data_IF_999695094817
#
_entry.id   IF_999695094817
#
_cell.length_a   1.000
_cell.length_b   1.000
_cell.length_c   1.000
_cell.angle_alpha   90.00
_cell.angle_beta   90.00
_cell.angle_gamma   90.00
#
_symmetry.space_group_name_H-M   'P 1'
#
loop_
_entity.id
_entity.type
_entity.pdbx_description
1 polymer ?
#
# COMPACT_ATOMS: atom_id res chain seq x y z
N UNK A 1 -20.29 -12.05 -10.03
CA UNK A 1 -19.14 -11.08 -9.37
C UNK A 1 -19.54 -10.41 -7.39
N UNK A 2 -18.74 -11.17 -7.13
CA UNK A 2 -18.54 -11.22 -5.82
C UNK A 2 -18.37 -9.98 -5.40
N UNK A 3 -19.16 -9.40 -4.98
CA UNK A 3 -19.20 -7.73 -4.40
C UNK A 3 -18.08 -7.26 -3.41
N UNK A 4 -18.67 -8.36 -2.37
CA UNK A 4 -17.54 -8.53 -1.06
C UNK A 4 -16.07 -8.86 -1.46
N UNK A 5 -15.69 -9.25 -2.37
CA UNK A 5 -14.14 -9.42 -2.67
C UNK A 5 -13.23 -9.01 -1.89
N UNK A 6 -12.44 -8.93 -1.67
CA UNK A 6 -11.37 -8.63 -0.74
C UNK A 6 -11.62 -7.86 0.84
N UNK A 7 -13.15 -7.90 1.56
CA UNK A 7 -13.47 -7.69 2.34
C UNK A 7 -12.51 -8.31 3.82
N UNK A 8 -12.47 -7.89 4.32
CA UNK A 8 -11.21 -8.51 5.30
C UNK A 8 -10.91 -7.97 7.05
N UNK A 9 -9.90 -8.65 7.22
CA UNK A 9 -9.66 -7.94 8.63
C UNK A 9 -9.08 -6.57 8.60
N UNK A 10 -8.25 -6.39 7.15
CA UNK A 10 -8.30 -4.99 7.85
C UNK A 10 -9.29 -4.22 7.44
N UNK A 11 -10.13 -4.17 6.75
CA UNK A 11 -11.15 -3.20 6.42
C UNK A 11 -12.03 -2.71 8.08
N UNK A 12 -11.64 -4.32 8.80
CA UNK A 12 -12.39 -4.34 10.23
C UNK A 12 -11.40 -3.76 11.15
N UNK A 13 -10.29 -3.61 11.15
CA UNK A 13 -9.15 -2.83 11.65
C UNK A 13 -9.55 -1.58 11.72
N UNK A 14 -9.94 -1.35 10.58
CA UNK A 14 -10.04 0.67 9.84
C UNK A 14 -11.54 0.66 10.23
N UNK A 15 -12.38 0.09 10.35
CA UNK A 15 -13.68 0.45 11.18
C UNK A 15 -13.05 0.88 12.71
N UNK A 16 -12.85 -0.08 12.80
CA UNK A 16 -12.39 -0.16 14.83
C UNK A 16 -11.56 1.03 15.03
N UNK A 17 -10.55 1.28 14.13
CA UNK A 17 -10.05 2.25 14.02
C UNK A 17 -10.73 3.97 14.37
N UNK A 18 -11.37 3.81 13.16
CA UNK A 18 -11.98 5.18 12.89
C UNK A 18 -13.16 5.45 14.15
N UNK A 19 -14.24 4.06 14.95
CA UNK A 19 -15.02 3.94 15.62
C UNK A 19 -14.80 4.61 16.55
N UNK A 20 -13.01 4.35 17.08
CA UNK A 20 -12.23 4.75 18.22
C UNK A 20 -12.07 5.87 18.58
N UNK A 21 -11.63 6.33 17.26
CA UNK A 21 -11.15 8.22 17.11
C UNK A 21 -11.96 8.78 17.22
N UNK A 22 -13.59 8.28 16.88
CA UNK A 22 -15.12 9.22 16.51
C UNK A 22 -15.29 8.85 18.24
N UNK A 23 -15.23 8.08 19.25
CA UNK A 23 -15.31 8.00 20.78
C UNK A 23 -14.83 8.60 21.56
N UNK A 24 -13.01 8.65 20.94
CA UNK A 24 -12.48 9.68 21.89
C UNK A 24 -12.50 11.26 21.67
N UNK A 25 -13.12 11.45 20.40
CA UNK A 25 -13.48 12.99 20.07
C UNK A 25 -14.47 13.41 21.06
N UNK A 26 -15.99 12.78 20.99
CA UNK A 26 -17.22 12.38 21.81
C UNK A 26 -16.86 12.58 23.10
N UNK A 27 -15.82 11.65 23.55
CA UNK A 27 -15.66 12.06 25.32
C UNK A 27 -15.25 13.25 25.27
N UNK A 28 -14.07 13.18 24.33
CA UNK A 28 -13.12 15.01 25.10
C UNK A 28 -13.91 16.09 24.50
N UNK A 29 -15.26 16.10 24.24
CA UNK A 29 -16.58 17.03 23.66
C UNK A 29 -17.24 17.05 25.41
N UNK A 30 -17.15 15.60 25.67
CA UNK A 30 -18.58 15.67 27.06
C UNK A 30 -17.48 16.10 27.94
N UNK A 31 -16.09 15.86 28.40
CA UNK A 31 -15.34 16.23 29.64
C UNK A 31 -15.06 17.73 29.08
N UNK A 32 -15.10 18.40 28.36
CA UNK A 32 -15.01 19.50 28.18
C UNK A 32 -16.34 20.66 28.89
N UNK A 33 -17.43 19.92 27.90
CA UNK A 33 -18.85 20.38 28.74
C UNK A 33 -19.21 20.15 29.65
N UNK A 34 -18.29 19.27 30.73
CA UNK A 34 -19.19 18.92 32.27
C UNK A 34 -19.89 18.68 32.03
N UNK A 35 -20.56 17.28 30.81
CA UNK A 35 -21.72 16.55 30.93
C UNK A 35 -21.22 15.36 31.96
N UNK A 36 -22.18 14.73 32.19
CA UNK A 36 -22.19 13.83 33.07
C UNK A 36 -22.00 12.55 32.04
N UNK A 37 -21.25 11.77 31.85
CA UNK A 37 -20.86 10.92 31.35
C UNK A 37 -20.98 9.10 32.38
N UNK A 38 -21.93 8.72 31.24
CA UNK A 38 -22.60 7.44 31.25
C UNK A 38 -22.03 5.88 30.82
N UNK A 39 -21.34 5.36 31.11
CA UNK A 39 -20.92 4.58 30.33
C UNK A 39 -21.60 3.62 29.41
N UNK A 40 -22.86 3.35 29.59
CA UNK A 40 -23.46 2.98 29.04
C UNK A 40 -23.53 3.38 27.97
N UNK A 41 -24.26 4.37 27.62
CA UNK A 41 -24.88 5.29 26.34
C UNK A 41 -23.18 5.49 25.36
N UNK A 42 -22.09 5.63 26.19
CA UNK A 42 -20.81 5.84 25.62
C UNK A 42 -20.58 4.30 24.79
N UNK A 43 -20.67 3.04 25.37
CA UNK A 43 -20.47 1.74 24.81
C UNK A 43 -21.44 1.90 23.61
N UNK A 44 -22.88 2.14 23.68
CA UNK A 44 -23.69 1.94 22.59
C UNK A 44 -23.37 2.94 21.46
N UNK A 45 -22.89 4.12 21.82
CA UNK A 45 -22.60 5.09 20.17
C UNK A 45 -21.03 4.09 20.10
N UNK A 46 -20.45 3.63 20.66
CA UNK A 46 -19.06 3.20 20.17
C UNK A 46 -19.18 1.83 19.29
N UNK A 47 -20.50 1.35 19.24
CA UNK A 47 -20.60 0.00 19.20
C UNK A 47 -22.16 0.40 17.52
N UNK A 48 -22.73 1.46 18.02
CA UNK A 48 -23.02 1.98 16.65
C UNK A 48 -22.32 2.13 15.21
N UNK A 49 -21.48 3.50 15.51
CA UNK A 49 -20.36 4.09 14.84
C UNK A 49 -19.27 2.87 14.66
N UNK A 50 -19.25 1.97 14.82
CA UNK A 50 -18.16 0.69 14.67
C UNK A 50 -18.98 -0.14 13.20
N UNK A 51 -20.31 -0.50 13.28
CA UNK A 51 -21.81 -0.68 12.37
C UNK A 51 -21.44 0.06 11.29
N UNK A 52 -21.92 1.06 11.93
CA UNK A 52 -22.03 2.09 10.89
C UNK A 52 -20.76 2.34 9.57
N UNK A 53 -19.69 2.23 10.39
CA UNK A 53 -18.11 2.35 9.46
C UNK A 53 -17.88 1.16 8.71
N UNK A 54 -18.50 0.16 9.09
CA UNK A 54 -18.50 -1.46 8.17
C UNK A 54 -19.65 -1.46 7.46
N UNK A 55 -20.19 -0.78 7.41
CA UNK A 55 -21.43 -0.42 5.77
C UNK A 55 -20.64 0.32 5.16
N UNK A 56 -19.89 1.26 5.53
CA UNK A 56 -19.77 2.64 4.88
C UNK A 56 -18.69 1.73 4.08
N UNK A 57 -17.43 1.34 4.87
CA UNK A 57 -16.42 0.44 4.18
C UNK A 57 -17.04 -0.75 3.08
N UNK A 58 -18.10 -1.74 3.51
CA UNK A 58 -18.50 -2.56 2.92
C UNK A 58 -19.21 -1.53 1.82
N UNK A 59 -20.30 -0.75 1.43
CA UNK A 59 -20.71 -0.33 0.05
C UNK A 59 -18.84 0.52 -0.74
N UNK A 60 -17.82 1.27 -0.31
CA UNK A 60 -16.67 1.32 -0.75
C UNK A 60 -16.26 0.47 -1.30
N UNK A 61 -15.81 -0.74 -0.83
CA UNK A 61 -15.52 -2.10 -1.73
C UNK A 61 -16.21 -2.48 -2.67
N UNK A 62 -18.03 -2.55 -2.49
CA UNK A 62 -18.56 -2.86 -3.46
C UNK A 62 -18.14 -2.22 -4.65
N UNK A 63 -18.24 -1.34 -4.62
CA UNK A 63 -18.43 0.13 -5.48
C UNK A 63 -17.28 -0.23 -6.13
N UNK A 64 -16.50 -0.38 -5.27
CA UNK A 64 -14.29 -0.20 -6.16
C UNK A 64 -14.53 -1.94 -6.72
N UNK A 65 -15.21 -2.94 -6.40
CA UNK A 65 -15.40 -4.46 -7.24
C UNK A 65 -16.27 -4.25 -8.33
N UNK A 66 -17.41 -3.28 -8.57
CA UNK A 66 -18.66 -2.90 -9.58
C UNK A 66 -17.96 -2.31 -10.59
N UNK A 67 -17.46 -1.23 -10.09
CA UNK A 67 -16.26 -0.17 -10.89
C UNK A 67 -15.41 0.10 -11.84
N UNK A 68 -14.36 -1.12 -11.23
CA UNK A 68 -12.80 -1.34 -11.11
C UNK A 68 -12.38 -0.03 -11.70
N UNK A 69 -11.49 -0.27 -12.30
CA UNK A 69 -11.05 0.77 -13.60
C UNK A 69 -11.45 1.39 -14.39
N UNK A 70 -12.91 1.05 -14.74
CA UNK A 70 -13.84 1.59 -15.91
C UNK A 70 -14.16 3.01 -15.21
N UNK A 71 -14.57 3.10 -14.15
CA UNK A 71 -14.58 4.83 -13.76
C UNK A 71 -13.91 5.69 -12.99
N UNK A 72 -13.48 7.03 -13.37
CA UNK A 72 -12.58 7.71 -12.54
C UNK A 72 -12.76 7.51 -11.21
N UNK A 73 -11.56 8.05 -10.49
CA UNK A 73 -11.60 7.56 -8.55
C UNK A 73 -12.60 8.74 -7.50
N UNK A 74 -13.00 9.76 -8.75
CA UNK A 74 -13.91 11.01 -8.03
C UNK A 74 -15.35 10.55 -8.23
N UNK A 75 -16.25 9.93 -9.39
CA UNK A 75 -17.52 9.23 -9.40
C UNK A 75 -17.34 8.15 -8.09
N UNK A 76 -16.37 7.22 -8.57
CA UNK A 76 -16.42 5.65 -7.23
C UNK A 76 -16.68 6.58 -5.96
N UNK A 77 -16.06 7.71 -5.63
CA UNK A 77 -15.83 7.99 -4.12
C UNK A 77 -17.13 8.93 -4.09
N UNK A 78 -17.75 9.70 -5.13
CA UNK A 78 -19.39 10.17 -4.95
C UNK A 78 -20.00 9.14 -4.77
N UNK A 79 -20.32 7.90 -5.59
CA UNK A 79 -21.29 6.73 -5.47
C UNK A 79 -21.28 6.24 -4.72
N UNK A 80 -19.94 5.64 -3.52
CA UNK A 80 -19.56 5.39 -2.48
C UNK A 80 -20.18 6.27 -1.28
N UNK A 81 -19.82 7.47 -1.59
CA UNK A 81 -20.40 8.16 -0.51
C UNK A 81 -22.07 8.64 -0.03
N UNK A 82 -22.69 8.21 -1.39
CA UNK A 82 -24.17 8.33 -1.51
C UNK A 82 -24.70 7.16 -1.36
N UNK A 83 -24.05 5.91 -1.46
CA UNK A 83 -24.35 4.41 -1.29
C UNK A 83 -24.34 4.06 0.61
N UNK A 84 -23.31 5.41 0.83
CA UNK A 84 -22.71 4.56 2.52
C UNK A 84 -23.85 5.46 3.26
N UNK A 85 -23.94 6.57 2.40
CA UNK A 85 -25.09 7.72 3.40
C UNK A 85 -26.60 7.47 3.46
N UNK A 86 -26.55 6.73 2.38
CA UNK A 86 -28.20 5.90 2.03
C UNK A 86 -28.95 5.20 3.12
N UNK A 87 -27.87 3.74 2.73
CA UNK A 87 -27.23 2.85 3.70
C UNK A 87 -27.13 2.77 5.25
N UNK A 88 -26.21 3.81 5.30
CA UNK A 88 -26.39 4.27 7.15
C UNK A 88 -27.53 4.69 7.73
N UNK A 89 -27.69 5.57 6.93
CA UNK A 89 -29.53 6.53 7.40
C UNK A 89 -30.46 5.43 7.39
N UNK A 90 -30.59 4.36 6.41
CA UNK A 90 -31.86 3.84 6.62
C UNK A 90 -31.40 2.71 7.32
N UNK A 91 -30.27 2.25 8.28
CA UNK A 91 -29.76 0.85 9.13
C UNK A 91 -30.16 2.02 10.52
N UNK A 92 -29.98 3.44 10.67
CA UNK A 92 -30.31 3.98 11.71
C UNK A 92 -31.50 4.22 11.80
N UNK A 93 -32.32 4.29 10.81
CA UNK A 93 -34.10 4.39 11.17
C UNK A 93 -34.55 3.17 11.47
N UNK A 94 -34.09 1.97 10.86
CA UNK A 94 -34.57 1.20 10.95
C UNK A 94 -34.29 0.39 13.02
N UNK A 95 -32.60 0.89 13.31
CA UNK A 95 -32.82 0.62 14.44
C UNK A 95 -33.80 1.15 15.65
N UNK A 96 -33.47 2.29 15.14
CA UNK A 96 -34.75 3.27 16.11
C UNK A 96 -36.14 3.12 16.29
N UNK A 97 -36.47 2.33 15.20
CA UNK A 97 -37.82 2.18 15.17
C UNK A 97 -37.70 0.80 15.79
N UNK A 98 -36.63 -0.26 15.97
CA UNK A 98 -37.06 -1.44 16.73
C UNK A 98 -36.37 -1.33 18.28
N UNK A 99 -35.53 -0.50 19.03
CA UNK A 99 -35.44 -0.34 19.62
C UNK A 99 -36.50 0.58 20.67
N UNK A 100 -36.50 0.18 22.08
CA UNK A 100 -37.42 0.76 23.23
C UNK A 100 -37.16 2.11 23.33
N UNK A 101 -38.50 2.94 23.15
CA UNK A 101 -38.06 4.34 23.44
C UNK A 101 -37.57 5.01 24.74
N UNK A 102 -37.41 3.87 25.41
CA UNK A 102 -36.67 3.99 27.01
C UNK A 102 -34.98 3.73 26.44
N UNK A 103 -34.64 3.10 26.04
CA UNK A 103 -33.09 2.78 25.64
C UNK A 103 -32.94 4.29 24.84
N UNK A 104 -33.39 4.53 23.72
CA UNK A 104 -33.37 5.92 23.24
C UNK A 104 -33.49 7.16 23.68
N UNK A 105 -34.07 7.32 24.92
CA UNK A 105 -34.00 8.54 25.62
C UNK A 105 -33.12 8.89 26.33
N UNK A 106 -32.17 6.92 26.57
CA UNK A 106 -31.15 7.29 27.32
C UNK A 106 -29.65 7.21 26.89
N UNK A 107 -30.42 7.15 25.43
CA UNK A 107 -29.21 7.47 24.47
C UNK A 107 -28.97 8.86 23.74
N UNK A 108 -29.88 9.62 23.67
CA UNK A 108 -30.25 10.95 22.86
C UNK A 108 -29.85 12.28 23.96
N UNK A 109 -29.91 11.43 25.75
CA UNK A 109 -29.33 12.80 26.75
C UNK A 109 -30.72 13.40 26.66
N UNK A 110 -30.84 14.73 27.50
CA UNK A 110 -32.05 15.15 28.11
C UNK A 110 -32.49 16.31 26.57
N UNK A 111 -31.59 16.79 25.36
CA UNK A 111 -31.60 17.84 24.63
C UNK A 111 -32.48 16.68 23.56
N UNK A 112 -33.57 16.84 23.80
CA UNK A 112 -34.46 16.41 21.99
C UNK A 112 -34.02 18.06 21.43
N UNK A 113 -33.31 17.88 20.43
CA UNK A 113 -33.26 18.80 19.60
C UNK A 113 -34.51 19.14 18.72
N UNK A 114 -34.76 20.42 19.03
CA UNK A 114 -36.42 20.90 18.23
C UNK A 114 -36.38 20.84 17.22
N UNK A 115 -36.27 19.73 16.86
CA UNK A 115 -36.70 19.98 15.07
C UNK A 115 -38.00 19.78 14.84
N UNK A 116 -38.19 20.88 13.95
CA UNK A 116 -39.05 21.47 13.16
C UNK A 116 -40.50 20.66 12.41
N UNK A 117 -39.95 19.76 11.76
CA UNK A 117 -40.85 18.44 11.21
C UNK A 117 -39.71 17.27 10.95
N UNK A 118 -40.21 16.23 10.98
CA UNK A 118 -39.97 14.40 10.65
C UNK A 118 -38.90 14.98 9.56
N UNK A 119 -39.08 15.68 8.46
CA UNK A 119 -37.95 15.86 7.36
C UNK A 119 -37.06 16.36 7.77
N UNK A 120 -36.81 17.56 8.56
CA UNK A 120 -36.02 18.31 8.95
C UNK A 120 -34.96 17.34 9.87
N UNK A 121 -35.51 16.37 10.83
CA UNK A 121 -35.03 15.22 11.73
C UNK A 121 -34.39 14.67 10.61
N UNK A 122 -34.81 13.91 9.30
CA UNK A 122 -34.49 12.85 8.56
C UNK A 122 -33.16 13.65 7.76
N UNK A 123 -33.40 14.68 7.40
CA UNK A 123 -32.43 15.94 6.48
C UNK A 123 -31.00 15.62 7.54
N UNK A 124 -31.20 16.35 9.27
CA UNK A 124 -30.19 16.71 9.83
C UNK A 124 -29.55 15.19 9.90
N UNK A 125 -29.80 14.25 9.94
CA UNK A 125 -29.46 12.81 10.01
C UNK A 125 -28.65 12.07 9.04
N UNK A 126 -28.98 12.71 7.99
CA UNK A 126 -28.02 12.24 6.51
C UNK A 126 -27.32 13.29 6.19
N UNK A 127 -27.59 14.49 6.45
CA UNK A 127 -26.06 15.44 6.74
C UNK A 127 -24.95 14.68 7.32
N UNK A 128 -25.28 14.64 8.84
CA UNK A 128 -23.91 13.73 9.48
C UNK A 128 -23.80 12.30 9.46
N UNK A 129 -24.72 11.51 8.08
CA UNK A 129 -24.24 10.37 8.27
C UNK A 129 -23.43 10.77 7.08
N UNK A 130 -23.55 10.93 5.92
CA UNK A 130 -22.71 11.88 4.58
C UNK A 130 -21.75 12.24 5.09
N UNK A 131 -21.07 13.15 5.78
CA UNK A 131 -20.11 13.66 6.43
C UNK A 131 -19.04 12.76 6.90
N UNK A 132 -19.52 11.71 7.74
CA UNK A 132 -18.61 10.72 8.49
C UNK A 132 -18.30 9.75 7.30
N UNK A 133 -19.45 9.57 6.42
CA UNK A 133 -19.50 8.56 5.54
C UNK A 133 -18.31 9.52 4.29
N UNK A 134 -18.38 10.20 4.13
CA UNK A 134 -17.17 11.09 2.99
C UNK A 134 -15.99 10.71 3.71
N UNK A 135 -15.79 11.40 5.03
CA UNK A 135 -14.48 11.12 5.53
C UNK A 135 -13.79 9.85 5.41
N UNK A 136 -14.87 8.54 5.86
CA UNK A 136 -14.52 7.20 5.77
C UNK A 136 -13.98 6.68 4.63
N UNK A 137 -15.14 7.01 3.32
CA UNK A 137 -14.80 6.75 2.08
C UNK A 137 -13.19 7.20 1.48
N UNK A 138 -13.44 8.82 1.79
CA UNK A 138 -11.97 9.60 1.34
C UNK A 138 -10.55 8.84 2.01
N UNK A 139 -10.23 8.42 3.37
CA UNK A 139 -9.51 7.96 3.59
C UNK A 139 -8.95 6.55 2.71
N UNK A 140 -9.99 5.79 3.17
CA UNK A 140 -10.20 4.30 2.13
C UNK A 140 -9.59 4.76 0.72
N UNK A 141 -10.52 5.22 -0.05
CA UNK A 141 -9.58 5.44 -0.63
C UNK A 141 -8.05 6.09 -0.93
N UNK A 142 -7.62 7.14 -0.16
CA UNK A 142 -6.42 7.34 -0.01
C UNK A 142 -5.34 6.55 0.11
N UNK A 143 -5.81 5.44 1.04
CA UNK A 143 -4.77 4.43 1.73
C UNK A 143 -4.66 3.37 0.42
N UNK A 144 -5.82 3.44 -0.17
CA UNK A 144 -5.85 2.66 -1.52
C UNK A 144 -4.47 2.69 -2.24
N UNK A 145 -5.12 4.00 -3.07
CA UNK A 145 -4.28 4.80 -3.79
C UNK A 145 -2.87 4.46 -3.10
N UNK A 146 -2.22 5.32 -2.27
CA UNK A 146 -0.92 5.20 -1.62
C UNK A 146 -0.63 3.50 -2.02
N UNK A 147 -1.12 2.33 -1.20
CA UNK A 147 -1.00 1.08 -1.62
C UNK A 147 -0.82 0.72 -2.90
N UNK A 148 -1.32 1.50 -3.89
CA UNK A 148 -0.95 0.64 -5.35
C UNK A 148 0.12 1.57 -5.66
N UNK A 149 0.39 2.67 -5.52
CA UNK A 149 1.97 3.46 -5.59
C UNK A 149 3.03 2.59 -5.09
N UNK A 150 2.86 2.41 -3.79
CA UNK A 150 4.03 1.93 -3.53
C UNK A 150 3.85 -0.01 -3.78
N UNK A 151 3.28 -0.54 -4.30
CA UNK A 151 3.59 -1.46 -5.17
C UNK A 151 3.84 -1.64 -6.50
N UNK A 152 3.53 -0.20 -7.03
CA UNK A 152 4.45 -0.06 -8.29
C UNK A 152 5.65 0.34 -8.25
N UNK A 153 5.82 0.56 -6.90
CA UNK A 153 7.58 1.46 -6.65
C UNK A 153 8.25 0.14 -6.83
N UNK A 154 7.69 -0.81 -5.77
CA UNK A 154 8.64 -2.06 -5.37
C UNK A 154 8.83 -2.90 -6.86
N UNK A 155 7.44 -2.86 -7.58
CA UNK A 155 7.76 -3.72 -8.92
C UNK A 155 8.54 -3.26 -9.88
N UNK A 156 9.10 -1.80 -9.56
CA UNK A 156 10.07 -0.97 -10.42
C UNK A 156 10.99 -1.05 -9.83
N UNK A 157 11.60 -0.86 -8.63
CA UNK A 157 12.55 -1.75 -7.77
C UNK A 157 13.05 -2.79 -8.31
N UNK A 158 12.26 -3.84 -8.21
CA UNK A 158 12.61 -5.77 -8.58
C UNK A 158 12.96 -5.58 -9.77
N UNK A 159 12.56 -4.54 -11.08
CA UNK A 159 12.52 -4.62 -12.36
C UNK A 159 14.28 -4.18 -12.52
N UNK A 160 14.44 -3.17 -12.20
CA UNK A 160 15.93 -2.23 -11.79
C UNK A 160 17.03 -3.04 -11.74
N UNK A 161 16.87 -3.47 -10.55
CA UNK A 161 17.64 -4.66 -9.77
C UNK A 161 17.70 -5.91 -10.55
N UNK A 162 17.09 -6.44 -11.48
CA UNK A 162 16.85 -7.88 -12.64
C UNK A 162 17.35 -7.27 -13.29
N UNK A 163 17.52 -6.14 -13.92
CA UNK A 163 18.24 -5.42 -14.88
C UNK A 163 19.40 -5.22 -14.77
N UNK A 164 20.46 -4.68 -13.42
CA UNK A 164 21.42 -4.41 -13.41
C UNK A 164 21.88 -5.61 -13.18
N UNK A 165 21.21 -7.21 -12.49
CA UNK A 165 21.63 -8.21 -12.37
C UNK A 165 22.36 -8.73 -13.85
N UNK A 166 21.56 -8.67 -14.89
CA UNK A 166 21.23 -8.68 -16.09
C UNK A 166 22.75 -8.73 -16.76
N UNK A 167 22.79 -7.20 -16.73
CA UNK A 167 24.28 -6.62 -17.03
C UNK A 167 25.36 -6.62 -16.28
N UNK A 168 25.69 -6.89 -15.16
CA UNK A 168 26.45 -7.76 -14.52
C UNK A 168 27.08 -9.08 -15.03
N UNK A 169 25.86 -9.93 -14.95
CA UNK A 169 26.09 -11.54 -15.59
C UNK A 169 27.02 -11.13 -16.91
N UNK A 170 25.97 -10.05 -18.05
CA UNK A 170 26.72 -10.14 -19.55
C UNK A 170 28.22 -9.01 -19.22
N UNK A 171 28.71 -8.80 -18.10
CA UNK A 171 29.85 -8.00 -18.13
C UNK A 171 30.85 -9.43 -17.58
N UNK A 172 30.51 -10.17 -16.84
CA UNK A 172 31.45 -11.72 -16.56
C UNK A 172 31.32 -12.35 -17.61
N UNK A 173 30.28 -12.74 -18.11
CA UNK A 173 30.39 -13.56 -19.20
C UNK A 173 31.25 -13.19 -20.57
N UNK A 174 31.52 -11.96 -20.86
CA UNK A 174 32.26 -11.26 -21.74
C UNK A 174 33.72 -11.51 -21.49
N UNK A 175 34.02 -10.93 -20.11
CA UNK A 175 35.37 -11.04 -19.03
C UNK A 175 35.66 -12.64 -19.20
N UNK A 176 34.79 -13.47 -18.73
CA UNK A 176 35.35 -15.17 -19.18
C UNK A 176 35.51 -15.91 -20.58
N UNK A 177 34.79 -15.09 -21.38
CA UNK A 177 34.90 -15.03 -23.20
C UNK A 177 35.98 -14.80 -23.96
N UNK A 178 36.64 -14.11 -23.38
CA UNK A 178 37.86 -13.17 -23.41
C UNK A 178 39.45 -13.45 -22.86
N UNK A 179 39.03 -14.77 -21.96
CA UNK A 179 40.57 -15.18 -21.39
C UNK A 179 39.75 -16.86 -21.38
N UNK A 180 40.21 -17.14 -22.58
CA UNK A 180 40.50 -18.37 -22.64
C UNK A 180 40.94 -19.60 -21.80
N UNK A 181 40.67 -20.31 -20.93
CA UNK A 181 41.63 -21.00 -19.82
C UNK A 181 42.12 -21.48 -20.48
N UNK A 182 42.12 -22.50 -21.41
CA UNK A 182 42.94 -23.50 -22.12
C UNK A 182 43.89 -22.78 -22.68
N UNK A 183 43.88 -21.98 -23.70
CA UNK A 183 44.78 -20.78 -24.39
C UNK A 183 45.89 -20.30 -23.28
N UNK A 184 45.59 -19.90 -22.20
CA UNK A 184 46.51 -19.77 -20.99
C UNK A 184 47.40 -20.46 -20.46
N UNK A 185 46.76 -21.97 -20.80
CA UNK A 185 47.23 -23.19 -19.37
C UNK A 185 48.38 -23.61 -21.07
N UNK A 186 47.99 -23.73 -22.26
CA UNK A 186 49.13 -23.92 -23.14
C UNK A 186 49.62 -22.76 -23.62
N UNK A 187 49.54 -21.59 -23.28
CA UNK A 187 50.93 -20.74 -23.53
C UNK A 187 52.02 -21.01 -21.99
N UNK A 188 51.11 -21.19 -20.98
CA UNK A 188 52.23 -21.78 -19.72
C UNK A 188 52.91 -22.52 -20.14
N UNK A 189 52.22 -23.49 -20.78
CA UNK A 189 53.13 -25.20 -21.14
C UNK A 189 54.51 -24.84 -22.32
N UNK A 190 53.93 -24.06 -22.80
CA UNK A 190 54.89 -23.74 -24.02
C UNK A 190 56.24 -22.46 -23.03
N UNK A 191 55.71 -22.09 -22.30
CA UNK A 191 57.45 -21.49 -21.73
C UNK A 191 57.40 -22.25 -21.35
N UNK A 192 57.04 -23.34 -20.49
CA UNK A 192 57.71 -24.20 -19.25
C UNK A 192 58.48 -25.13 -20.41
N UNK A 193 58.19 -26.12 -21.74
CA UNK A 193 58.81 -26.44 -22.34
C UNK A 193 59.87 -25.67 -23.30
N UNK A 194 59.62 -24.50 -22.89
CA UNK A 194 61.09 -23.42 -23.70
C UNK A 194 62.15 -23.21 -22.51
N UNK A 195 61.65 -23.59 -21.25
CA UNK A 195 62.57 -23.37 -19.90
C UNK A 195 63.31 -25.09 -20.07
N UNK A 196 62.48 -25.83 -20.14
CA UNK A 196 63.35 -27.44 -20.39
C UNK A 196 64.55 -26.69 -21.83
N UNK A 197 64.09 -26.43 -22.34
CA UNK A 197 65.30 -26.32 -23.67
C UNK A 197 66.46 -25.32 -23.54
N UNK A 198 65.92 -24.15 -22.76
CA UNK A 198 67.26 -22.93 -22.47
C UNK A 198 66.72 -22.04 -21.83
N UNK A 199 66.93 -21.71 -20.38
CA UNK A 199 67.08 -20.51 -19.56
C UNK A 199 66.56 -19.38 -20.19
N UNK A 200 67.46 -19.00 -21.00
CA UNK A 200 67.02 -17.67 -21.96
C UNK A 200 66.11 -17.44 -22.58
N UNK A 201 65.79 -18.88 -23.44
CA UNK A 201 64.07 -18.98 -24.19
C UNK A 201 63.02 -19.11 -23.50
N UNK A 202 63.14 -19.53 -22.21
CA UNK A 202 62.30 -19.57 -21.37
C UNK A 202 61.56 -18.40 -20.44
N UNK A 203 63.06 -17.62 -20.69
CA UNK A 203 62.36 -15.78 -20.00
C UNK A 203 61.54 -15.08 -21.12
N UNK A 204 62.39 -15.01 -22.56
CA UNK A 204 61.89 -14.60 -23.29
C UNK A 204 60.40 -14.68 -23.77
N UNK A 205 60.05 -16.20 -23.55
CA UNK A 205 58.76 -16.59 -23.87
C UNK A 205 57.59 -15.95 -22.45
N UNK A 206 58.37 -15.97 -21.14
CA UNK A 206 57.82 -15.21 -20.45
C UNK A 206 57.48 -14.07 -20.13
N UNK A 207 58.20 -13.30 -20.79
CA UNK A 207 58.40 -11.95 -20.76
C UNK A 207 57.21 -11.53 -22.03
N UNK A 208 57.10 -12.26 -23.03
CA UNK A 208 55.85 -11.93 -23.88
C UNK A 208 54.39 -12.57 -23.36
N UNK A 209 54.48 -13.21 -22.51
CA UNK A 209 53.19 -14.04 -22.02
C UNK A 209 52.68 -13.12 -20.92
N UNK A 210 53.76 -11.97 -20.04
CA UNK A 210 53.74 -11.25 -19.31
C UNK A 210 53.25 -9.88 -19.76
N UNK A 211 54.01 -9.78 -21.16
CA UNK A 211 53.45 -8.85 -21.87
C UNK A 211 51.93 -8.60 -22.52
N UNK A 212 51.25 -10.01 -23.13
CA UNK A 212 50.05 -10.20 -23.15
C UNK A 212 49.19 -9.82 -22.08
N UNK A 213 49.49 -10.83 -20.82
CA UNK A 213 48.71 -10.31 -19.65
C UNK A 213 48.54 -9.11 -19.39
N UNK A 214 49.82 -8.02 -19.20
CA UNK A 214 49.91 -6.50 -18.94
C UNK A 214 48.83 -5.72 -20.01
N UNK A 215 48.76 -6.04 -21.15
CA UNK A 215 48.09 -5.66 -22.53
C UNK A 215 46.62 -5.73 -22.31
N UNK A 216 46.08 -7.11 -21.93
CA UNK A 216 44.72 -7.62 -21.37
C UNK A 216 44.30 -6.90 -20.13
N UNK A 217 44.82 -6.15 -19.39
CA UNK A 217 44.78 -5.81 -18.13
C UNK A 217 44.44 -4.34 -18.17
N UNK A 218 45.06 -3.64 -19.00
CA UNK A 218 45.47 -2.39 -19.40
C UNK A 218 43.88 -2.00 -20.42
N UNK A 219 43.49 -2.76 -21.07
CA UNK A 219 42.14 -2.57 -21.38
C UNK A 219 40.99 -2.49 -20.79
N UNK A 220 40.86 -3.11 -19.78
CA UNK A 220 40.41 -3.50 -18.50
C UNK A 220 40.07 -2.39 -17.85
N UNK A 221 41.33 -1.37 -18.11
CA UNK A 221 41.06 0.00 -17.24
C UNK A 221 40.32 0.98 -17.45
N UNK A 222 38.97 1.54 -16.52
CA UNK A 222 37.93 2.51 -16.51
C UNK A 222 38.29 3.59 -17.78
N UNK A 223 39.62 4.06 -17.68
CA UNK A 223 40.25 4.71 -18.05
C UNK A 223 39.79 4.89 -19.51
N UNK A 224 40.08 4.08 -20.24
CA UNK A 224 39.76 4.11 -21.08
C UNK A 224 38.68 4.07 -22.80
N UNK A 225 37.56 4.32 -21.55
CA UNK A 225 36.22 3.53 -22.34
C UNK A 225 35.49 5.13 -22.66
N UNK A 226 36.25 5.77 -22.08
CA UNK A 226 35.92 7.59 -22.95
C UNK A 226 36.84 8.25 -23.76
N UNK A 227 36.91 8.04 -24.89
CA UNK A 227 37.47 8.46 -26.17
C UNK A 227 36.98 7.83 -27.44
#
# INVERSE_FOLDING_TARGET
MRLLAGFGKRHVYLALGFGLVVQLAHSTYALLGKEDLHAVPMLAWAVLFFFLALIGLGCAVAIDNLLGDSAPTGTRLVLAMVAAAIVTTLAVEMLFYLVPQGVILAIEGHEKAPFVSDFHRIAFRFTTSAGWSLMLVALYMMLQASRRASERLHEMQLAALTAERAVLEGDLRAIQARVDPDLLFDTLLAVDRAYATSTRSGEEALDDLIGFLRAAAKATSPACASA
#
